data_IF_938295250563
#
_entry.id   IF_938295250563
#
_cell.length_a   1.000
_cell.length_b   1.000
_cell.length_c   1.000
_cell.angle_alpha   90.00
_cell.angle_beta   90.00
_cell.angle_gamma   90.00
#
_symmetry.space_group_name_H-M   'P 1'
#
loop_
_entity.id
_entity.type
_entity.pdbx_description
1 polymer ?
#
# COMPACT_ATOMS: atom_id res chain seq x y z
N UNK A 1 64.51 -38.79 39.92
CA UNK A 1 63.68 -37.28 39.96
C UNK A 1 62.44 -37.28 39.02
N UNK A 2 61.64 -37.62 39.18
CA UNK A 2 60.15 -38.37 38.20
C UNK A 2 59.01 -36.84 38.56
N UNK A 3 58.68 -36.19 37.13
CA UNK A 3 57.78 -34.86 37.54
C UNK A 3 56.77 -35.61 37.80
N UNK A 4 55.90 -34.58 39.00
CA UNK A 4 54.78 -34.93 39.06
C UNK A 4 53.91 -33.09 39.14
N UNK A 5 53.42 -33.10 37.77
CA UNK A 5 53.15 -31.92 36.56
C UNK A 5 52.43 -32.41 35.66
N UNK A 6 51.54 -33.59 35.99
CA UNK A 6 50.32 -32.99 35.24
C UNK A 6 48.68 -33.65 35.78
N UNK A 7 48.51 -33.95 37.02
CA UNK A 7 47.26 -34.41 37.74
C UNK A 7 46.70 -32.81 38.30
N UNK A 8 47.51 -31.79 38.65
CA UNK A 8 46.98 -30.88 39.19
C UNK A 8 46.53 -29.32 38.81
N UNK A 9 46.68 -29.71 37.09
CA UNK A 9 45.87 -29.31 35.94
C UNK A 9 44.59 -29.40 35.40
N UNK A 10 44.33 -30.92 35.27
CA UNK A 10 43.07 -31.50 35.18
C UNK A 10 42.06 -31.15 35.90
N UNK A 11 42.45 -31.36 37.58
CA UNK A 11 41.54 -31.01 38.67
C UNK A 11 41.39 -29.39 38.80
N UNK A 12 41.81 -28.51 38.38
CA UNK A 12 42.03 -27.09 38.15
C UNK A 12 40.65 -26.94 36.85
N UNK A 13 40.60 -27.36 35.92
CA UNK A 13 39.95 -27.35 34.68
C UNK A 13 38.13 -27.64 35.30
N UNK A 14 38.37 -28.99 35.76
CA UNK A 14 36.81 -29.62 36.33
C UNK A 14 36.15 -28.74 37.47
N UNK A 15 36.58 -28.22 38.18
CA UNK A 15 36.08 -27.03 39.01
C UNK A 15 35.60 -25.58 38.77
N UNK A 16 35.80 -25.19 37.52
CA UNK A 16 34.57 -24.33 37.01
C UNK A 16 33.84 -24.18 36.01
N UNK A 17 33.26 -25.66 36.40
CA UNK A 17 31.99 -26.10 35.75
C UNK A 17 30.93 -26.20 37.00
N UNK A 18 30.07 -25.58 37.22
CA UNK A 18 29.47 -25.54 38.67
C UNK A 18 28.58 -24.28 38.66
N UNK A 19 28.30 -23.32 37.77
CA UNK A 19 27.25 -22.53 37.88
C UNK A 19 26.17 -23.50 36.57
N UNK A 20 25.30 -23.85 37.46
CA UNK A 20 23.76 -24.29 36.15
C UNK A 20 23.71 -22.84 35.72
N UNK A 21 23.29 -23.03 34.25
CA UNK A 21 22.93 -22.31 33.96
C UNK A 21 21.60 -21.87 34.43
N UNK A 22 21.77 -20.50 35.44
CA UNK A 22 20.41 -20.13 35.56
C UNK A 22 19.61 -19.76 34.51
N UNK A 23 18.92 -20.56 33.70
CA UNK A 23 17.57 -19.84 32.74
C UNK A 23 17.72 -18.97 33.56
N UNK A 24 17.90 -17.68 32.62
CA UNK A 24 17.26 -16.36 33.06
C UNK A 24 15.98 -16.71 32.48
N UNK A 25 14.85 -16.62 32.89
CA UNK A 25 13.45 -17.03 32.66
C UNK A 25 13.41 -15.73 32.14
N UNK A 26 13.70 -15.31 30.37
CA UNK A 26 13.39 -14.20 29.69
C UNK A 26 12.18 -13.87 29.76
N UNK A 27 12.51 -12.86 30.57
CA UNK A 27 10.74 -11.76 30.81
C UNK A 27 10.18 -12.21 29.29
N UNK A 28 8.79 -12.79 29.56
CA UNK A 28 8.01 -12.90 28.81
C UNK A 28 7.83 -11.58 28.16
N UNK A 29 7.87 -11.75 26.33
CA UNK A 29 8.43 -10.49 25.89
C UNK A 29 6.72 -9.59 26.14
N UNK A 30 6.99 -8.14 26.21
CA UNK A 30 6.16 -7.02 26.59
C UNK A 30 4.48 -7.64 25.66
N UNK A 31 3.51 -7.49 26.19
CA UNK A 31 2.28 -7.35 24.90
C UNK A 31 2.32 -6.49 24.14
N UNK A 32 1.23 -7.20 22.81
CA UNK A 32 1.39 -6.54 21.72
C UNK A 32 1.09 -4.99 21.89
N UNK A 33 1.50 -4.00 21.29
CA UNK A 33 1.05 -2.59 21.19
C UNK A 33 -0.40 -2.52 20.64
N UNK A 34 -1.61 -1.94 21.55
CA UNK A 34 -2.61 -1.48 20.67
C UNK A 34 -2.52 -0.51 19.84
N UNK A 35 -2.83 -0.58 18.83
CA UNK A 35 -2.97 0.71 17.83
C UNK A 35 -3.77 2.27 18.47
N UNK A 36 -3.08 2.96 18.31
CA UNK A 36 -3.52 4.46 18.77
C UNK A 36 -5.08 4.42 17.86
N UNK A 37 -5.91 5.43 18.47
CA UNK A 37 -7.10 6.03 17.45
C UNK A 37 -7.00 6.37 16.27
N UNK A 38 -7.17 5.45 15.44
CA UNK A 38 -6.66 6.56 13.90
C UNK A 38 -7.27 8.27 14.09
N UNK A 39 -5.99 8.85 13.56
CA UNK A 39 -6.45 10.23 13.03
C UNK A 39 -7.48 10.31 11.94
N UNK A 40 -8.18 11.56 11.86
CA UNK A 40 -8.62 12.02 10.41
C UNK A 40 -7.20 12.28 10.05
N UNK A 41 -7.45 11.53 8.47
CA UNK A 41 -6.62 11.17 7.45
C UNK A 41 -7.49 11.66 5.82
N UNK A 42 -6.58 12.72 4.85
CA UNK A 42 -7.36 13.30 4.06
C UNK A 42 -6.02 13.28 3.17
N UNK A 43 -6.08 12.40 1.59
CA UNK A 43 -4.81 12.09 1.19
C UNK A 43 -4.30 13.66 0.75
N UNK A 44 -3.04 13.92 -0.20
CA UNK A 44 -2.80 14.75 -0.67
C UNK A 44 -3.58 15.83 -2.07
N UNK A 45 -4.32 16.86 -2.09
CA UNK A 45 -5.29 17.03 -2.99
C UNK A 45 -5.12 17.98 -3.04
N UNK A 46 -5.69 18.63 -4.33
CA UNK A 46 -5.66 20.16 -4.53
C UNK A 46 -6.76 20.86 -4.38
N UNK A 47 -7.90 20.45 -3.78
CA UNK A 47 -9.57 20.86 -3.49
C UNK A 47 -9.29 20.21 -1.90
N UNK A 48 -10.41 20.99 -1.29
CA UNK A 48 -11.21 19.88 0.34
C UNK A 48 -12.48 19.19 -0.73
N UNK A 49 -12.06 18.41 0.25
CA UNK A 49 -13.31 17.11 -0.46
C UNK A 49 -14.68 17.85 0.55
N UNK A 50 -15.51 17.24 0.04
CA UNK A 50 -16.83 17.74 0.57
C UNK A 50 -17.27 16.09 0.58
N UNK A 51 -17.26 15.34 0.13
CA UNK A 51 -17.66 13.82 0.32
C UNK A 51 -16.63 13.01 -0.37
N UNK A 52 -16.81 11.71 0.45
CA UNK A 52 -16.20 10.14 -0.13
C UNK A 52 -17.11 9.14 -0.60
N UNK A 53 -16.72 8.68 -2.04
CA UNK A 53 -17.39 7.53 -2.61
C UNK A 53 -16.89 6.37 -2.98
N UNK A 54 -17.63 5.49 -2.32
CA UNK A 54 -16.72 3.91 -2.54
C UNK A 54 -17.06 3.44 -4.32
N UNK A 55 -16.39 2.72 -4.74
CA UNK A 55 -16.83 2.17 -6.11
C UNK A 55 -17.82 0.77 -5.65
N UNK A 56 -18.60 0.95 -6.34
CA UNK A 56 -19.66 -0.48 -6.35
C UNK A 56 -18.54 -1.56 -7.23
N UNK A 57 -18.79 -3.36 -7.12
CA UNK A 57 -18.19 -4.31 -6.69
C UNK A 57 -17.14 -4.09 -8.83
N UNK A 58 -16.04 -4.24 -8.62
CA UNK A 58 -15.39 -4.50 -10.05
C UNK A 58 -13.94 -5.15 -9.56
N UNK A 59 -13.03 -5.55 -10.31
CA UNK A 59 -12.07 -6.08 -10.28
C UNK A 59 -10.74 -5.61 -9.53
N UNK A 60 -11.46 -5.03 -8.20
CA UNK A 60 -10.40 -3.95 -7.64
C UNK A 60 -11.50 -2.81 -6.50
N UNK A 61 -10.71 -1.99 -5.81
CA UNK A 61 -11.13 -1.32 -4.74
C UNK A 61 -11.05 0.19 -5.49
N UNK A 62 -12.02 1.04 -4.86
CA UNK A 62 -11.87 2.61 -5.50
C UNK A 62 -12.53 3.26 -4.43
N UNK A 63 -12.41 4.41 -4.38
CA UNK A 63 -12.45 5.86 -3.95
C UNK A 63 -12.69 7.16 -4.61
N UNK A 64 -13.69 7.72 -5.02
CA UNK A 64 -13.77 8.80 -5.48
C UNK A 64 -14.25 9.80 -4.13
N UNK A 65 -12.83 11.32 -4.17
CA UNK A 65 -13.23 12.36 -3.32
C UNK A 65 -13.84 13.03 -4.59
N UNK A 66 -14.72 14.03 -3.68
CA UNK A 66 -15.55 14.97 -4.61
C UNK A 66 -15.27 16.20 -3.98
N UNK A 67 -14.76 17.18 -4.35
CA UNK A 67 -15.37 18.89 -3.82
C UNK A 67 -16.18 19.33 -4.05
N UNK A 68 -16.42 20.57 -3.50
CA UNK A 68 -17.40 21.39 -3.70
C UNK A 68 -17.41 21.40 -5.37
N UNK A 69 -19.12 21.76 -5.75
CA UNK A 69 -19.15 22.96 -7.23
C UNK A 69 -18.77 24.21 -6.86
N UNK A 70 -17.92 24.92 -7.81
CA UNK A 70 -17.94 26.54 -7.60
C UNK A 70 -17.66 26.82 -9.15
N UNK A 71 -18.34 27.81 -9.51
CA UNK A 71 -18.25 28.29 -10.54
C UNK A 71 -18.29 27.42 -11.69
N UNK A 72 -19.52 26.54 -11.35
CA UNK A 72 -19.67 25.18 -12.14
C UNK A 72 -18.96 24.54 -12.91
N UNK A 73 -18.17 24.29 -11.76
CA UNK A 73 -17.16 23.12 -11.94
C UNK A 73 -16.50 22.43 -10.81
N UNK A 74 -17.12 21.78 -10.55
CA UNK A 74 -16.83 20.10 -9.68
C UNK A 74 -15.51 19.41 -9.58
N UNK A 75 -14.23 19.50 -8.59
CA UNK A 75 -13.05 18.45 -8.27
C UNK A 75 -13.25 17.46 -8.21
N UNK A 76 -12.73 16.59 -8.80
CA UNK A 76 -12.86 15.58 -7.94
C UNK A 76 -11.79 14.59 -8.09
N UNK A 77 -11.52 13.49 -7.43
CA UNK A 77 -10.19 12.49 -7.76
C UNK A 77 -10.57 11.23 -7.12
N UNK A 78 -10.02 10.04 -8.05
CA UNK A 78 -10.00 8.65 -7.94
C UNK A 78 -8.90 8.15 -7.40
N UNK A 79 -9.13 7.19 -6.42
CA UNK A 79 -7.86 6.55 -6.06
C UNK A 79 -8.28 4.88 -6.77
N UNK A 80 -7.74 4.05 -7.16
CA UNK A 80 -8.23 2.71 -7.64
C UNK A 80 -6.88 2.08 -7.52
N UNK A 81 -6.86 0.78 -6.83
CA UNK A 81 -6.41 -0.52 -6.68
C UNK A 81 -6.56 -1.69 -7.26
N UNK A 82 -6.15 -2.63 -7.77
CA UNK A 82 -6.68 -3.63 -8.60
C UNK A 82 -5.68 -4.90 -8.55
N UNK A 83 -6.22 -6.21 -8.51
CA UNK A 83 -5.33 -7.47 -8.34
C UNK A 83 -5.48 -7.56 -9.82
N UNK A 84 -3.98 -8.51 -9.85
CA UNK A 84 -4.11 -9.43 -11.38
C UNK A 84 -3.23 -10.39 -11.00
N UNK A 85 -3.43 -11.28 -11.81
CA UNK A 85 -2.53 -12.61 -11.20
C UNK A 85 -2.00 -12.95 -12.72
N UNK A 86 -1.12 -12.95 -12.48
CA UNK A 86 0.29 -13.29 -13.71
C UNK A 86 0.64 -14.85 -13.15
N UNK A 87 -0.05 -15.55 -14.68
CA UNK A 87 0.12 -17.27 -14.84
C UNK A 87 1.60 -17.61 -14.60
N UNK A 88 2.85 -16.74 -14.83
CA UNK A 88 3.82 -17.44 -15.00
C UNK A 88 4.88 -17.14 -13.49
N UNK A 89 4.13 -16.81 -12.81
CA UNK A 89 4.70 -16.70 -11.48
C UNK A 89 3.83 -17.41 -10.87
N UNK A 90 5.38 -19.16 -10.61
CA UNK A 90 4.16 -20.37 -9.85
C UNK A 90 3.85 -20.01 -7.86
N UNK A 91 3.74 -19.25 -7.56
CA UNK A 91 3.69 -18.66 -6.41
C UNK A 91 2.33 -18.19 -5.91
N UNK A 92 1.58 -17.97 -6.76
CA UNK A 92 0.05 -17.53 -6.42
C UNK A 92 0.23 -16.17 -5.80
N UNK A 93 1.16 -15.42 -6.30
CA UNK A 93 1.12 -14.41 -5.32
C UNK A 93 0.45 -13.25 -5.88
N UNK A 94 -0.99 -12.58 -5.63
CA UNK A 94 -1.30 -11.61 -6.15
C UNK A 94 -0.84 -10.40 -6.49
N UNK A 95 -0.46 -9.57 -7.11
CA UNK A 95 0.37 -8.82 -7.77
C UNK A 95 -0.91 -7.78 -7.63
N UNK A 96 -0.26 -6.23 -7.26
CA UNK A 96 -1.18 -4.95 -7.37
C UNK A 96 -1.10 -3.95 -7.74
N UNK A 97 -1.88 -3.36 -8.44
CA UNK A 97 -1.50 -2.04 -9.24
C UNK A 97 -2.17 -0.94 -8.07
N UNK A 98 -1.88 0.12 -7.95
CA UNK A 98 -2.49 1.12 -7.28
C UNK A 98 -1.97 2.84 -8.21
N UNK A 99 -3.43 3.03 -8.83
CA UNK A 99 -3.59 4.41 -9.58
C UNK A 99 -4.51 5.51 -9.25
N UNK A 100 -4.02 6.53 -9.51
CA UNK A 100 -4.75 8.10 -8.96
C UNK A 100 -4.45 8.82 -9.77
N UNK A 101 -6.45 9.48 -10.69
CA UNK A 101 -6.15 10.67 -11.36
C UNK A 101 -7.45 11.81 -10.42
N UNK A 102 -7.11 12.87 -10.90
CA UNK A 102 -7.82 13.82 -10.39
C UNK A 102 -8.32 14.51 -11.62
N UNK A 103 -9.84 15.34 -11.78
CA UNK A 103 -10.29 16.20 -13.10
C UNK A 103 -10.85 17.29 -12.36
N UNK A 104 -11.40 17.90 -12.91
CA UNK A 104 -12.69 19.03 -12.53
C UNK A 104 -13.84 18.36 -13.73
N UNK A 105 -15.16 17.81 -13.38
CA UNK A 105 -16.25 18.10 -14.03
C UNK A 105 -17.28 19.28 -14.37
N UNK A 106 -17.17 19.35 -15.67
CA UNK A 106 -18.31 20.63 -15.62
C UNK A 106 -19.60 20.75 -15.39
N UNK A 107 -20.77 21.47 -15.23
CA UNK A 107 -21.73 21.55 -15.24
C UNK A 107 -22.00 20.61 -15.46
N UNK A 108 -21.81 20.53 -16.95
CA UNK A 108 -23.11 18.97 -18.32
C UNK A 108 -22.38 17.75 -17.36
N UNK A 109 -21.27 17.54 -16.70
CA UNK A 109 -20.48 16.45 -16.31
C UNK A 109 -19.46 15.90 -16.72
N UNK A 110 -19.38 16.78 -17.93
CA UNK A 110 -18.10 16.48 -18.64
C UNK A 110 -16.63 16.93 -18.35
N UNK A 111 -15.64 16.18 -18.10
CA UNK A 111 -14.50 15.88 -17.29
C UNK A 111 -13.19 15.58 -18.65
N UNK A 112 -12.61 15.80 -18.37
CA UNK A 112 -10.75 15.34 -19.02
C UNK A 112 -9.76 15.16 -17.85
N UNK A 113 -9.07 13.98 -18.29
CA UNK A 113 -7.78 13.97 -17.35
C UNK A 113 -6.53 13.85 -18.25
N UNK A 114 -5.42 14.73 -17.81
CA UNK A 114 -3.99 15.10 -18.40
C UNK A 114 -3.43 13.37 -18.09
N UNK A 115 -3.03 12.43 -18.74
CA UNK A 115 -2.43 11.31 -18.48
C UNK A 115 -0.92 11.72 -19.00
N UNK A 116 -0.52 12.67 -19.06
CA UNK A 116 0.75 12.53 -20.09
C UNK A 116 1.86 12.58 -18.91
N UNK A 117 1.70 13.11 -17.37
CA UNK A 117 2.73 14.30 -16.77
C UNK A 117 3.58 13.55 -16.04
N UNK A 118 3.32 11.97 -15.97
CA UNK A 118 4.06 11.23 -14.32
C UNK A 118 4.88 10.16 -14.86
N UNK A 119 5.06 10.05 -15.96
CA UNK A 119 6.47 8.83 -16.30
C UNK A 119 6.13 7.41 -16.10
N UNK A 120 6.81 6.32 -16.81
CA UNK A 120 6.48 5.02 -16.63
C UNK A 120 6.18 4.66 -15.33
N UNK A 121 5.23 4.13 -15.19
CA UNK A 121 5.01 3.61 -13.60
C UNK A 121 3.78 4.27 -12.92
N UNK A 122 3.98 5.75 -13.29
CA UNK A 122 3.24 6.78 -12.48
C UNK A 122 1.70 7.19 -13.78
N UNK A 123 1.99 6.76 -14.11
CA UNK A 123 0.75 7.53 -15.45
C UNK A 123 -1.00 7.05 -14.69
N UNK A 124 -1.45 8.18 -14.51
CA UNK A 124 -3.10 8.11 -13.55
C UNK A 124 -3.94 6.72 -14.68
N UNK A 125 -3.82 6.56 -15.41
CA UNK A 125 -4.32 5.66 -16.48
C UNK A 125 -3.39 5.17 -17.00
N UNK A 126 -3.26 3.76 -17.70
CA UNK A 126 -2.38 3.16 -17.93
C UNK A 126 -2.15 3.44 -19.79
N UNK A 127 -1.00 3.96 -20.25
CA UNK A 127 -0.81 3.96 -21.97
C UNK A 127 -1.60 5.31 -22.48
N UNK A 128 -2.32 5.57 -21.53
CA UNK A 128 -3.58 7.39 -22.17
C UNK A 128 -2.44 8.60 -22.36
N UNK A 129 -2.61 9.48 -22.79
CA UNK A 129 -2.48 10.64 -22.79
C UNK A 129 -3.51 11.43 -22.26
N UNK A 130 -4.25 11.34 -22.71
CA UNK A 130 -5.47 11.65 -22.00
C UNK A 130 -7.02 10.50 -21.55
N UNK A 131 -7.76 11.38 -21.04
CA UNK A 131 -8.78 10.36 -20.79
C UNK A 131 -10.44 11.26 -20.86
N UNK A 132 -11.45 10.85 -21.24
CA UNK A 132 -12.36 11.79 -20.88
C UNK A 132 -13.73 11.04 -20.82
N UNK A 133 -14.69 11.84 -19.57
CA UNK A 133 -16.05 10.97 -19.49
C UNK A 133 -16.92 11.93 -19.18
N UNK A 134 -17.67 11.48 -18.29
CA UNK A 134 -19.27 12.25 -17.55
C UNK A 134 -19.17 11.78 -16.32
N UNK A 135 -19.00 12.68 -15.55
CA UNK A 135 -19.21 12.85 -13.90
C UNK A 135 -21.59 12.92 -13.97
N UNK A 136 -21.59 11.99 -13.34
CA UNK A 136 -22.64 12.53 -12.77
C UNK A 136 -23.94 11.82 -11.21
N UNK A 137 -24.15 12.70 -11.07
CA UNK A 137 -24.77 12.16 -9.21
C UNK A 137 -26.10 11.99 -9.59
N UNK A 138 -26.87 11.17 -8.91
CA UNK A 138 -28.30 10.48 -8.79
C UNK A 138 -28.55 10.04 -7.46
N UNK A 139 -29.01 11.03 -6.67
CA UNK A 139 -29.03 10.63 -5.05
C UNK A 139 -27.43 10.39 -4.31
N UNK A 140 -27.34 9.08 -3.59
CA UNK A 140 -26.47 8.26 -3.10
C UNK A 140 -25.33 7.43 -3.96
N UNK A 141 -26.19 7.87 -5.22
CA UNK A 141 -25.20 6.81 -6.12
C UNK A 141 -24.29 8.03 -7.31
N UNK A 142 -23.04 7.88 -7.88
CA UNK A 142 -22.19 8.24 -8.92
C UNK A 142 -21.55 7.53 -10.05
N UNK A 143 -21.98 8.48 -10.73
CA UNK A 143 -21.55 7.28 -12.09
C UNK A 143 -20.40 8.10 -12.97
N UNK A 144 -19.02 7.01 -13.32
CA UNK A 144 -18.25 7.99 -14.19
C UNK A 144 -18.22 6.95 -15.88
N UNK A 145 -18.80 7.89 -16.33
CA UNK A 145 -18.81 7.50 -18.14
C UNK A 145 -17.53 7.77 -18.82
N UNK A 146 -16.47 6.79 -19.16
CA UNK A 146 -15.67 7.07 -19.62
C UNK A 146 -15.92 6.73 -21.48
N UNK A 147 -16.12 8.21 -21.83
CA UNK A 147 -16.48 8.19 -23.33
C UNK A 147 -15.27 8.31 -24.22
N UNK A 148 -13.88 8.50 -24.25
CA UNK A 148 -12.90 8.59 -24.84
C UNK A 148 -11.46 8.75 -24.20
N UNK A 149 -10.40 7.79 -25.09
CA UNK A 149 -8.80 7.95 -24.79
C UNK A 149 -8.09 8.70 -25.66
N UNK A 150 -6.90 8.90 -25.34
CA UNK A 150 -5.97 9.39 -26.51
C UNK A 150 -4.72 8.04 -26.06
N UNK A 151 -4.08 7.60 -27.09
CA UNK A 151 -3.07 6.88 -26.49
C UNK A 151 -1.75 7.38 -26.34
N UNK A 152 -0.99 7.27 -25.37
CA UNK A 152 0.40 7.52 -25.18
C UNK A 152 1.45 6.90 -26.44
N UNK A 153 2.41 7.60 -26.58
CA UNK A 153 3.16 7.09 -28.01
C UNK A 153 3.73 5.93 -27.90
N UNK A 154 4.16 5.30 -26.72
CA UNK A 154 4.60 3.99 -26.45
C UNK A 154 3.74 2.70 -26.26
N UNK A 155 2.21 3.35 -26.40
CA UNK A 155 1.11 2.23 -26.16
C UNK A 155 0.52 2.19 -27.33
N UNK A 156 0.41 2.96 -28.78
CA UNK A 156 0.26 3.22 -29.81
C UNK A 156 0.94 1.92 -30.43
N UNK A 157 2.65 2.10 -29.97
CA UNK A 157 3.66 1.36 -30.96
C UNK A 157 3.68 -0.11 -29.86
N UNK A 158 2.92 -0.54 -28.65
CA UNK A 158 2.68 -1.73 -28.17
C UNK A 158 1.85 -2.95 -29.05
N UNK A 159 2.14 -4.33 -29.92
CA UNK A 159 1.27 -4.46 -29.83
C UNK A 159 0.41 -5.87 -29.19
N UNK A 160 -0.83 -5.73 -29.21
CA UNK A 160 -2.08 -6.35 -28.36
C UNK A 160 -2.45 -5.21 -27.22
N UNK A 161 -2.17 -4.27 -27.24
CA UNK A 161 -2.76 -3.10 -26.31
C UNK A 161 -3.79 -2.54 -26.81
N UNK A 162 -4.62 -2.67 -25.92
CA UNK A 162 -6.56 -2.91 -25.83
C UNK A 162 -6.41 -2.04 -24.71
N UNK A 163 -7.92 -0.94 -25.24
CA UNK A 163 -8.55 -0.20 -24.97
C UNK A 163 -10.31 -0.77 -24.84
N UNK A 164 -10.54 -0.83 -23.67
CA UNK A 164 -12.22 -1.34 -23.68
C UNK A 164 -12.83 0.07 -22.99
N UNK A 165 -13.48 1.03 -23.30
CA UNK A 165 -14.21 1.70 -22.44
C UNK A 165 -15.62 1.44 -22.60
N UNK A 166 -16.25 0.65 -23.29
CA UNK A 166 -17.92 0.35 -23.71
C UNK A 166 -17.43 -0.89 -22.90
N UNK A 167 -19.10 -1.08 -22.14
CA UNK A 167 -19.36 -2.48 -21.53
C UNK A 167 -19.83 -2.49 -20.47
N UNK A 168 -19.98 -3.23 -19.47
CA UNK A 168 -19.94 -3.20 -17.86
C UNK A 168 -19.16 -2.93 -17.26
N UNK A 169 -17.61 -3.44 -17.47
CA UNK A 169 -16.53 -3.34 -16.74
C UNK A 169 -15.26 -2.65 -17.75
N UNK A 170 -15.08 -1.22 -17.88
CA UNK A 170 -13.96 -0.40 -18.62
C UNK A 170 -12.73 -1.25 -18.15
N UNK A 171 -11.68 -1.51 -18.86
CA UNK A 171 -10.67 -2.48 -19.33
C UNK A 171 -9.43 -1.72 -19.83
N UNK A 172 -8.33 -1.80 -19.69
CA UNK A 172 -6.80 -1.37 -20.63
C UNK A 172 -6.18 -2.41 -20.04
N UNK A 173 -5.58 -3.46 -21.13
CA UNK A 173 -4.74 -4.55 -21.57
C UNK A 173 -3.83 -4.24 -22.13
N UNK A 174 -2.40 -4.45 -21.34
CA UNK A 174 -1.14 -3.87 -22.54
C UNK A 174 -0.80 -4.91 -23.21
N UNK A 175 -1.29 -5.73 -23.08
CA UNK A 175 -1.03 -7.44 -24.26
C UNK A 175 0.20 -7.93 -23.51
N UNK A 176 0.99 -7.02 -22.88
CA UNK A 176 2.05 -7.48 -22.95
C UNK A 176 2.38 -8.97 -21.68
N UNK A 177 1.69 -9.47 -20.46
CA UNK A 177 1.50 -10.12 -19.66
C UNK A 177 2.48 -9.85 -18.31
N UNK A 178 3.02 -8.69 -18.88
CA UNK A 178 3.71 -8.43 -17.37
C UNK A 178 3.44 -7.60 -16.52
N UNK A 179 4.29 -7.34 -15.70
CA UNK A 179 3.45 -6.49 -14.53
C UNK A 179 2.47 -5.49 -15.01
N UNK A 180 1.75 -5.15 -14.00
CA UNK A 180 0.59 -4.06 -14.18
C UNK A 180 0.22 -3.97 -15.43
N UNK A 181 -0.23 -5.18 -15.99
CA UNK A 181 -1.10 -5.32 -17.66
C UNK A 181 -2.35 -4.78 -17.51
N UNK A 182 -2.55 -4.95 -16.92
CA UNK A 182 -4.29 -4.93 -16.70
C UNK A 182 -4.76 -3.89 -15.91
N UNK A 183 -5.17 -2.74 -16.30
CA UNK A 183 -5.65 -1.76 -15.53
C UNK A 183 -7.75 -2.06 -15.71
N UNK A 184 -8.06 -1.60 -14.26
CA UNK A 184 -9.83 -1.64 -14.69
C UNK A 184 -10.11 -0.40 -14.06
N UNK A 185 -10.97 0.64 -14.62
CA UNK A 185 -11.77 1.57 -14.23
C UNK A 185 -13.19 1.45 -13.51
N UNK A 186 -13.01 2.05 -12.65
CA UNK A 186 -14.24 2.04 -11.51
C UNK A 186 -15.52 2.93 -12.34
N UNK A 187 -16.62 2.39 -12.18
CA UNK A 187 -17.86 3.17 -13.06
C UNK A 187 -19.04 4.00 -12.13
N UNK A 188 -19.24 2.94 -11.66
CA UNK A 188 -20.40 2.98 -10.66
C UNK A 188 -20.17 2.91 -8.94
N UNK A 189 -20.58 4.39 -7.54
CA UNK A 189 -19.48 4.46 -6.71
C UNK A 189 -21.16 4.64 -5.62
N UNK A 190 -20.83 4.40 -4.47
CA UNK A 190 -21.78 4.92 -3.33
C UNK A 190 -21.27 5.60 -2.34
N UNK A 191 -22.00 6.60 -2.18
CA UNK A 191 -21.71 7.81 -0.87
C UNK A 191 -21.22 7.32 0.42
N UNK A 192 -20.30 7.42 0.90
CA UNK A 192 -20.03 6.76 1.85
C UNK A 192 -20.66 8.22 3.24
N UNK A 193 -21.11 7.57 4.44
CA UNK A 193 -21.07 8.60 5.28
C UNK A 193 -20.12 9.75 5.87
N UNK A 194 -20.89 10.74 6.29
CA UNK A 194 -19.29 11.86 6.40
C UNK A 194 -18.79 11.81 7.23
N UNK A 195 -18.76 10.68 8.28
CA UNK A 195 -17.37 10.61 9.64
C UNK A 195 -16.46 9.68 8.48
N UNK A 196 -16.52 8.93 7.80
CA UNK A 196 -15.77 8.40 6.65
C UNK A 196 -14.79 9.20 5.99
N UNK A 197 -14.50 10.26 5.43
CA UNK A 197 -14.38 11.20 4.40
C UNK A 197 -12.69 11.56 5.20
N UNK A 198 -12.32 11.79 6.53
CA UNK A 198 -11.26 11.17 7.19
C UNK A 198 -10.46 9.88 7.47
N UNK A 199 -11.23 8.71 6.88
CA UNK A 199 -11.11 7.49 7.42
C UNK A 199 -11.02 6.71 6.29
N UNK A 200 -11.97 6.79 5.02
CA UNK A 200 -11.91 5.61 3.92
C UNK A 200 -10.54 5.48 3.29
N UNK A 201 -9.30 6.06 3.53
CA UNK A 201 -8.07 5.54 2.91
C UNK A 201 -7.52 4.84 3.46
N UNK A 202 -7.62 4.37 4.97
CA UNK A 202 -7.00 3.19 5.43
C UNK A 202 -7.42 2.11 5.10
N UNK A 203 -8.47 2.10 4.27
CA UNK A 203 -8.70 0.74 3.31
C UNK A 203 -8.26 0.61 2.21
N UNK A 204 -7.04 1.37 1.99
CA UNK A 204 -6.48 1.30 0.66
C UNK A 204 -5.08 1.24 0.41
N UNK A 205 -4.37 0.42 0.14
CA UNK A 205 -2.79 1.00 -0.37
C UNK A 205 -2.22 2.07 -0.23
N UNK A 206 -1.09 2.34 -0.15
CA UNK A 206 -0.03 3.58 -0.06
C UNK A 206 -0.57 4.19 -1.45
N UNK A 207 -0.58 5.50 -2.23
CA UNK A 207 0.01 5.65 -3.50
C UNK A 207 0.68 6.87 -3.52
N UNK A 208 0.91 7.00 -4.98
CA UNK A 208 2.49 7.62 -4.79
C UNK A 208 2.40 8.91 -4.14
N UNK A 209 1.50 9.65 -4.40
CA UNK A 209 1.43 10.85 -4.17
C UNK A 209 1.34 11.05 -2.41
N UNK A 210 1.15 10.26 -1.71
CA UNK A 210 1.43 10.39 -0.10
C UNK A 210 2.38 10.10 -0.29
N UNK A 211 3.46 9.22 -0.83
CA UNK A 211 5.31 9.54 -0.59
C UNK A 211 5.43 10.61 -1.11
N UNK A 212 4.98 11.31 -2.31
CA UNK A 212 5.25 12.37 -2.66
C UNK A 212 5.49 13.61 -2.26
N UNK A 213 4.26 13.74 -1.41
CA UNK A 213 3.48 14.78 -0.45
C UNK A 213 4.56 14.93 0.88
N UNK A 214 5.23 14.56 1.80
CA UNK A 214 5.90 14.26 2.75
C UNK A 214 6.79 12.80 2.31
N UNK A 215 8.09 13.61 2.55
CA UNK A 215 9.44 12.77 3.44
C UNK A 215 9.39 12.63 4.95
N UNK A 216 8.22 12.89 6.15
CA UNK A 216 8.69 12.89 7.04
C UNK A 216 7.36 12.04 7.64
N UNK A 217 6.40 11.76 6.66
CA UNK A 217 5.62 10.84 7.36
C UNK A 217 4.06 10.67 6.19
N UNK A 218 3.79 9.62 6.09
CA UNK A 218 2.55 9.00 5.77
C UNK A 218 1.35 8.54 6.60
N UNK A 219 0.16 8.81 6.10
CA UNK A 219 -0.84 8.69 7.14
C UNK A 219 -0.57 9.21 8.78
N UNK A 220 0.33 10.19 8.57
CA UNK A 220 0.44 10.81 9.96
C UNK A 220 1.18 9.74 11.11
N UNK A 221 1.92 9.10 10.31
CA UNK A 221 2.99 8.03 11.01
C UNK A 221 4.37 8.77 11.26
N UNK A 222 4.63 8.39 12.80
CA UNK A 222 5.85 9.06 13.30
C UNK A 222 6.53 8.15 14.13
N UNK A 223 7.98 8.48 14.25
CA UNK A 223 8.57 8.11 15.04
C UNK A 223 7.61 7.70 16.75
N UNK A 224 7.77 6.36 17.04
CA UNK A 224 7.62 6.42 18.51
C UNK A 224 5.81 5.91 18.50
N UNK A 225 5.25 5.90 17.47
CA UNK A 225 3.92 4.96 16.80
C UNK A 225 4.93 3.61 16.85
N UNK A 226 3.57 2.39 16.86
CA UNK A 226 3.64 1.22 17.08
C UNK A 226 3.56 0.39 15.35
N UNK A 227 3.84 -0.96 15.55
CA UNK A 227 3.74 -1.50 14.25
C UNK A 227 2.15 -1.68 14.35
N UNK A 228 1.61 -1.74 15.51
CA UNK A 228 0.02 -2.02 15.22
C UNK A 228 -0.70 -0.84 14.95
N UNK A 229 -0.02 0.41 14.95
CA UNK A 229 -0.81 1.74 14.04
C UNK A 229 -0.57 1.76 12.62
N UNK A 230 1.06 1.35 12.58
CA UNK A 230 1.51 0.84 10.77
C UNK A 230 0.03 -0.12 10.25
N UNK A 231 -0.43 -1.39 11.09
CA UNK A 231 -0.78 -2.08 10.44
C UNK A 231 -2.71 -1.72 10.41
N UNK A 232 -3.12 -0.45 11.28
CA UNK A 232 -4.48 -0.09 11.55
C UNK A 232 -4.45 0.70 10.41
N UNK A 233 -3.03 2.00 9.73
CA UNK A 233 -3.30 2.50 8.89
C UNK A 233 -3.10 2.04 7.28
N UNK A 234 -3.10 1.18 6.72
CA UNK A 234 -3.09 0.34 5.61
C UNK A 234 -3.69 -0.95 5.36
N UNK A 235 -4.50 -1.36 4.15
CA UNK A 235 -5.12 -2.35 4.50
C UNK A 235 -4.48 -3.61 5.04
N UNK A 236 -4.77 -5.16 5.36
CA UNK A 236 -3.56 -6.21 5.82
C UNK A 236 -5.54 -7.26 5.62
N UNK A 237 -5.34 -7.49 4.05
CA UNK A 237 -6.34 -8.37 3.83
C UNK A 237 -5.98 -9.95 4.88
N UNK A 238 -4.86 -10.20 5.58
CA UNK A 238 -4.62 -11.76 6.06
C UNK A 238 -4.80 -11.96 7.35
N UNK A 239 -5.24 -10.96 8.06
CA UNK A 239 -6.23 -10.87 9.26
C UNK A 239 -4.63 -11.40 10.44
N UNK A 240 -3.28 -10.75 9.83
CA UNK A 240 -2.60 -11.44 10.78
C UNK A 240 -2.58 -10.81 12.07
N UNK A 241 -3.06 -9.69 12.14
CA UNK A 241 -3.55 -9.28 13.52
C UNK A 241 -3.69 -10.46 14.96
N UNK A 242 -4.22 -11.35 14.89
CA UNK A 242 -4.10 -12.55 15.86
C UNK A 242 -3.09 -13.16 16.01
N UNK A 243 -1.47 -12.99 15.07
CA UNK A 243 -0.33 -12.89 15.81
C UNK A 243 0.65 -11.96 16.48
N UNK A 244 1.17 -12.51 17.17
CA UNK A 244 2.26 -11.67 17.75
C UNK A 244 3.46 -11.63 16.13
N UNK A 245 3.69 -10.36 15.72
CA UNK A 245 5.19 -11.15 14.69
C UNK A 245 6.58 -11.68 15.45
N UNK A 246 6.76 -11.78 16.70
CA UNK A 246 7.45 -11.87 17.48
C UNK A 246 7.33 -13.26 17.99
N UNK A 247 6.60 -13.67 17.55
CA UNK A 247 5.88 -15.37 17.23
C UNK A 247 6.35 -15.95 16.52
N UNK A 248 6.88 -15.52 15.03
CA UNK A 248 7.15 -15.98 14.27
C UNK A 248 9.22 -16.67 14.13
N UNK A 249 8.99 -17.70 14.16
CA UNK A 249 10.64 -18.04 14.19
C UNK A 249 11.20 -17.93 12.43
N UNK A 250 11.61 -17.17 11.91
CA UNK A 250 12.39 -17.24 10.44
C UNK A 250 13.44 -16.70 10.01
N UNK A 251 13.63 -17.29 9.47
CA UNK A 251 15.80 -17.17 8.66
C UNK A 251 15.74 -15.79 8.64
N UNK A 252 16.44 -14.80 8.79
CA UNK A 252 17.00 -13.69 7.93
C UNK A 252 16.60 -13.61 6.92
N UNK A 253 16.24 -12.44 6.52
CA UNK A 253 15.70 -11.95 4.98
C UNK A 253 14.63 -12.27 4.69
N UNK A 254 13.20 -13.13 5.51
CA UNK A 254 12.18 -13.60 5.38
C UNK A 254 11.45 -12.45 5.84
N UNK A 255 10.24 -12.58 5.08
CA UNK A 255 9.14 -11.68 5.29
C UNK A 255 7.56 -11.67 5.85
N UNK A 256 6.55 -11.21 6.16
CA UNK A 256 5.15 -11.58 6.23
C UNK A 256 4.76 -10.36 5.24
N UNK A 257 3.91 -10.51 3.98
CA UNK A 257 3.48 -9.80 3.27
C UNK A 257 2.15 -9.22 4.16
N UNK A 258 1.75 -8.03 3.69
CA UNK A 258 0.41 -7.46 3.85
C UNK A 258 -0.27 -7.60 2.83
N UNK A 259 -0.04 -7.10 1.71
CA UNK A 259 -0.77 -6.69 0.22
C UNK A 259 0.23 -6.86 -0.98
N UNK A 260 -0.07 -6.87 -1.65
CA UNK A 260 0.80 -7.14 -3.13
C UNK A 260 1.85 -7.91 -2.63
N UNK A 261 2.62 -7.87 -3.92
CA UNK A 261 3.66 -8.77 -3.72
C UNK A 261 5.01 -8.29 -4.30
N UNK A 262 6.30 -8.78 -4.30
CA UNK A 262 7.75 -7.75 -4.58
C UNK A 262 7.55 -7.50 -5.84
N UNK A 263 6.67 -8.31 -6.83
CA UNK A 263 7.28 -8.23 -8.40
C UNK A 263 5.94 -7.40 -8.78
N UNK A 264 4.85 -7.12 -7.91
CA UNK A 264 4.08 -5.97 -8.08
C UNK A 264 4.49 -4.73 -8.22
N UNK A 265 3.59 -3.47 -8.64
CA UNK A 265 4.11 -1.81 -8.68
C UNK A 265 3.69 -1.55 -7.02
N UNK A 266 2.79 -2.47 -5.91
CA UNK A 266 2.18 -1.90 -5.10
C UNK A 266 2.71 -2.84 -4.05
N UNK A 267 3.23 -2.76 -3.21
CA UNK A 267 3.21 -4.17 -2.03
C UNK A 267 3.72 -3.72 -0.64
N UNK A 268 3.43 -4.37 0.58
CA UNK A 268 4.09 -4.06 1.76
C UNK A 268 4.43 -5.25 2.95
N UNK A 269 5.10 -5.21 3.32
CA UNK A 269 5.35 -6.25 4.22
C UNK A 269 6.49 -6.04 5.10
N UNK A 270 6.49 -6.98 6.42
CA UNK A 270 7.01 -6.55 7.65
C UNK A 270 8.29 -7.59 7.28
N UNK A 271 9.69 -7.33 7.18
CA UNK A 271 10.48 -7.94 7.20
C UNK A 271 11.61 -8.93 8.98
N UNK A 272 12.15 -9.68 8.73
CA UNK A 272 12.85 -9.82 9.41
C UNK A 272 14.18 -9.91 9.69
N UNK A 273 15.43 -9.40 10.68
CA UNK A 273 16.22 -9.83 11.22
C UNK A 273 16.97 -10.20 12.49
N UNK A 274 17.53 -11.24 12.45
CA UNK A 274 18.62 -11.50 13.70
C UNK A 274 16.94 -12.59 14.00
N UNK A 275 16.31 -12.97 12.62
CA UNK A 275 15.01 -13.76 13.12
C UNK A 275 13.95 -13.10 14.32
N UNK A 276 13.95 -11.63 14.30
CA UNK A 276 13.08 -10.98 15.07
C UNK A 276 12.67 -9.86 14.04
N UNK A 277 11.10 -9.40 14.32
CA UNK A 277 10.65 -8.04 13.51
C UNK A 277 11.94 -7.11 13.72
N UNK A 278 12.04 -6.24 12.55
CA UNK A 278 12.64 -5.48 11.92
C UNK A 278 12.26 -4.15 11.41
N UNK A 279 11.48 -4.20 9.75
CA UNK A 279 11.54 -3.09 9.38
C UNK A 279 9.86 -3.56 8.55
N UNK A 280 9.13 -2.61 8.65
CA UNK A 280 7.60 -2.51 7.28
C UNK A 280 8.58 -1.99 6.53
N UNK A 281 8.33 -2.24 5.28
CA UNK A 281 8.27 -1.18 4.19
C UNK A 281 7.11 -1.60 2.74
N UNK A 282 6.77 -0.76 2.78
CA UNK A 282 5.73 -0.36 1.93
C UNK A 282 6.35 0.78 0.73
N UNK A 283 5.66 0.15 -0.79
CA UNK A 283 6.38 0.61 -2.03
C UNK A 283 4.74 0.54 -2.96
N UNK A 284 5.11 1.89 -3.53
CA UNK A 284 4.33 2.07 -4.76
C UNK A 284 5.22 2.77 -6.13
N UNK A 285 6.15 2.49 -6.35
CA UNK A 285 7.09 2.92 -7.01
C UNK A 285 8.33 3.71 -5.99
N UNK A 286 7.66 4.87 -5.22
CA UNK A 286 8.24 5.40 -4.22
C UNK A 286 7.91 4.47 -2.72
N UNK A 287 8.81 4.66 -1.77
CA UNK A 287 9.11 3.71 -0.54
C UNK A 287 8.30 4.82 0.70
N UNK A 288 7.93 4.09 1.77
CA UNK A 288 8.11 4.24 3.14
C UNK A 288 8.41 3.08 4.09
N UNK A 289 9.88 3.33 4.69
CA UNK A 289 10.42 2.59 5.50
C UNK A 289 9.88 2.71 6.96
N UNK A 290 9.75 1.86 8.08
CA UNK A 290 9.74 1.58 9.35
C UNK A 290 10.24 0.80 9.99
N UNK A 291 11.36 1.49 10.61
CA UNK A 291 12.30 0.68 11.33
C UNK A 291 11.57 0.14 13.09
N UNK A 292 11.63 -0.90 13.60
CA UNK A 292 11.07 -1.47 14.65
C UNK A 292 12.30 -1.98 15.55
N UNK A 293 11.45 -1.07 17.19
CA UNK A 293 12.52 -1.88 18.03
C UNK A 293 11.61 -3.20 18.26
N UNK A 294 12.26 -3.89 18.93
CA UNK A 294 11.96 -5.20 20.10
C UNK A 294 10.54 -5.32 20.50
N UNK A 295 10.31 -3.74 21.23
CA UNK A 295 9.00 -3.39 21.67
C UNK A 295 7.37 -3.20 20.53
N UNK A 296 8.67 -3.66 19.23
CA UNK A 296 7.89 -3.07 17.98
C UNK A 296 7.54 -1.82 17.98
N UNK A 297 8.19 -0.98 18.67
CA UNK A 297 7.77 0.99 18.11
C UNK A 297 8.68 1.64 16.80
N UNK A 298 8.36 2.15 16.45
CA UNK A 298 8.84 3.01 14.61
C UNK A 298 9.87 3.93 16.01
N UNK A 299 11.56 3.05 15.29
CA UNK A 299 12.61 4.01 16.13
C UNK A 299 12.87 5.00 14.55
N UNK A 300 12.95 4.37 14.02
CA UNK A 300 12.95 5.41 12.35
C UNK A 300 11.89 5.07 11.18
N UNK A 301 11.50 6.33 10.70
CA UNK A 301 10.56 6.59 9.64
C UNK A 301 11.64 7.07 7.93
N UNK A 302 11.62 6.80 7.13
CA UNK A 302 12.33 7.11 5.75
C UNK A 302 10.87 7.02 4.94
N UNK A 303 10.62 8.62 3.99
CA UNK A 303 9.64 7.93 3.00
C UNK A 303 10.63 8.67 1.61
N UNK A 304 10.53 7.79 0.81
CA UNK A 304 11.10 8.32 -0.69
C UNK A 304 10.71 8.31 -1.21
N UNK A 305 10.67 9.39 -2.08
CA UNK A 305 9.91 9.78 -3.46
C UNK A 305 10.79 9.26 -4.45
N UNK A 306 9.78 8.93 -6.05
CA UNK A 306 11.05 9.16 -6.71
C UNK A 306 10.60 10.12 -7.71
#
# INVERSE_FOLDING_TARGET
>A
MKRIIPFILALLLLAACGAEPVEAEASPPPPMPTASPLPDYIPPMDFEPVSVWQAEHFSGRALLYLGAEEDGVTPFKVYSCFMYEVTDYLDGNMLMGARAFCAEAADSGDFSVDCSNRGLWLEPVLGASALTGKLSVDGDRLTLEYTGCELAAWAEDTPGFEYRLSGGQPVIDSGTGENDSVQYLPTEFKRLPDEYLGRAMYWMPMFEEEASASAESVRGLRVGDTYADIVARFPNPLDIWSRDPRSVSAPDGWYDTFYGSEAGTVFAALFYEGGVPSTVLITCCSYASFQLDGGLNITQLSVSAR
#
